data_IF_533229955960
#
_entry.id   IF_533229955960
#
_cell.length_a   1.000
_cell.length_b   1.000
_cell.length_c   1.000
_cell.angle_alpha   90.00
_cell.angle_beta   90.00
_cell.angle_gamma   90.00
#
_symmetry.space_group_name_H-M   'P 1'
#
loop_
_entity.id
_entity.type
_entity.pdbx_description
1 polymer ?
#
# COMPACT_ATOMS: atom_id res chain seq x y z
N UNK A 1 -9.83 -1.57 17.92
CA UNK A 1 -9.87 -1.67 16.86
C UNK A 1 -8.46 -1.66 15.87
N UNK A 2 -7.82 -2.62 15.28
CA UNK A 2 -6.41 -2.48 14.90
C UNK A 2 -6.67 -2.34 13.32
N UNK A 3 -6.01 -0.87 12.74
CA UNK A 3 -5.76 -0.84 11.46
C UNK A 3 -4.89 -1.39 10.44
N UNK A 4 -4.79 -2.08 9.70
CA UNK A 4 -3.61 -2.73 9.12
C UNK A 4 -3.70 -1.81 7.84
N UNK A 5 -2.70 -1.47 7.19
CA UNK A 5 -2.15 -1.27 6.18
C UNK A 5 -1.80 -2.74 5.31
N UNK A 6 -2.33 -3.14 4.23
CA UNK A 6 -2.05 -4.43 3.26
C UNK A 6 -1.68 -3.93 2.13
N UNK A 7 -0.56 -4.52 1.49
CA UNK A 7 0.15 -4.04 0.19
C UNK A 7 0.51 -5.28 -0.43
N UNK A 8 -0.10 -5.37 -2.09
CA UNK A 8 -0.11 -6.51 -2.73
C UNK A 8 0.15 -5.94 -3.98
N UNK A 9 1.30 -6.51 -5.16
CA UNK A 9 2.04 -5.98 -6.34
C UNK A 9 2.29 -7.07 -7.28
N UNK A 10 2.22 -6.87 -8.50
CA UNK A 10 2.80 -7.54 -9.22
C UNK A 10 4.44 -8.30 -9.73
N UNK A 11 5.15 -7.19 -8.64
CA UNK A 11 6.34 -7.74 -8.47
C UNK A 11 7.04 -7.91 -6.71
N UNK A 12 7.64 -8.76 -7.08
CA UNK A 12 8.31 -9.02 -5.24
C UNK A 12 8.46 -7.81 -3.98
N UNK A 13 7.56 -7.52 -3.04
CA UNK A 13 8.14 -6.51 -2.25
C UNK A 13 9.00 -7.37 -1.20
N UNK A 14 9.52 -7.07 -0.77
CA UNK A 14 10.77 -7.05 0.37
C UNK A 14 9.99 -7.04 1.92
N UNK A 15 10.03 -7.25 3.04
CA UNK A 15 10.56 -6.53 4.27
C UNK A 15 11.13 -5.23 4.98
N UNK A 16 10.57 -4.01 5.48
CA UNK A 16 11.60 -2.82 5.48
C UNK A 16 11.33 -2.69 7.15
N UNK A 17 12.41 -2.06 7.61
CA UNK A 17 11.89 -1.69 9.26
C UNK A 17 12.28 0.13 9.12
N UNK A 18 11.57 0.88 9.50
CA UNK A 18 11.96 2.35 9.61
C UNK A 18 11.75 2.16 11.33
N UNK A 19 12.52 2.04 11.98
CA UNK A 19 13.05 2.09 13.65
C UNK A 19 12.42 3.26 13.87
N UNK A 20 12.86 4.60 13.19
CA UNK A 20 12.72 6.11 14.18
C UNK A 20 11.14 6.24 14.15
N UNK A 21 10.32 5.60 13.26
CA UNK A 21 8.55 5.87 13.04
C UNK A 21 8.39 4.58 13.43
N UNK A 22 8.51 3.90 13.97
CA UNK A 22 7.97 2.87 14.46
C UNK A 22 7.02 1.71 13.75
N UNK A 23 7.87 1.93 12.35
CA UNK A 23 7.02 1.55 11.36
C UNK A 23 7.74 0.39 10.58
N UNK A 24 6.73 -0.60 10.49
CA UNK A 24 7.21 -2.16 10.32
C UNK A 24 6.64 -2.51 9.06
N UNK A 25 7.14 -2.89 8.20
CA UNK A 25 6.60 -3.70 6.56
C UNK A 25 6.63 -5.20 6.87
N UNK A 26 5.54 -6.10 7.70
CA UNK A 26 5.77 -7.07 7.69
C UNK A 26 4.66 -7.97 6.15
N UNK A 27 6.09 -9.34 6.36
CA UNK A 27 5.26 -9.90 5.36
C UNK A 27 3.98 -11.04 6.02
N UNK A 28 3.02 -10.41 4.70
CA UNK A 28 1.56 -11.06 5.05
C UNK A 28 1.00 -12.08 4.00
N UNK A 29 0.45 -13.22 4.39
CA UNK A 29 -0.23 -14.12 3.84
C UNK A 29 -1.56 -14.10 3.59
N UNK A 30 -2.15 -12.64 4.24
CA UNK A 30 -3.98 -12.32 4.26
C UNK A 30 -4.35 -12.97 2.75
N UNK A 31 -5.73 -13.43 2.65
CA UNK A 31 -6.79 -13.59 0.86
C UNK A 31 -7.54 -12.42 1.67
N UNK A 32 -7.16 -11.40 1.33
CA UNK A 32 -8.63 -10.53 0.75
C UNK A 32 -9.43 -9.92 0.25
N UNK A 33 -10.85 -10.24 -0.25
CA UNK A 33 -11.29 -9.93 -1.21
C UNK A 33 -11.20 -8.89 -2.03
N UNK A 34 -10.70 -8.60 -2.85
CA UNK A 34 -10.66 -7.15 -3.57
C UNK A 34 -9.62 -6.90 -4.41
N UNK A 35 -8.18 -6.86 -3.50
CA UNK A 35 -6.69 -7.39 -4.28
C UNK A 35 -6.81 -7.89 -5.89
N UNK A 36 -6.01 -7.39 -7.12
CA UNK A 36 -5.68 -8.09 -7.83
C UNK A 36 -4.80 -8.95 -7.59
N UNK A 37 -3.93 -8.82 -6.87
CA UNK A 37 -2.90 -9.02 -6.91
C UNK A 37 -3.16 -10.27 -5.07
N UNK A 38 -2.02 -11.19 -4.89
CA UNK A 38 -1.65 -11.45 -3.37
C UNK A 38 -1.35 -10.61 -2.31
N UNK A 39 -1.72 -10.51 -1.43
CA UNK A 39 -0.82 -9.70 -0.43
C UNK A 39 0.21 -10.63 0.00
N UNK A 40 1.39 -8.78 -0.27
CA UNK A 40 2.69 -9.83 0.24
C UNK A 40 3.19 -8.91 1.37
N UNK A 41 2.32 -7.80 2.05
CA UNK A 41 2.94 -6.97 3.34
C UNK A 41 1.85 -6.28 3.91
N UNK A 42 2.33 -6.43 5.37
CA UNK A 42 1.20 -5.58 6.09
C UNK A 42 2.11 -4.78 7.02
N UNK A 43 1.43 -3.48 7.38
CA UNK A 43 1.43 -2.44 8.30
C UNK A 43 0.90 -2.74 9.30
N UNK A 44 1.48 -3.20 10.54
CA UNK A 44 0.67 -3.21 11.76
C UNK A 44 0.34 -1.85 12.19
N UNK A 45 -0.97 -1.58 12.81
CA UNK A 45 -1.22 0.08 13.37
C UNK A 45 -1.27 0.99 12.08
N UNK A 46 -1.10 0.70 11.09
CA UNK A 46 -1.41 1.13 10.13
C UNK A 46 -0.39 2.54 9.97
N UNK A 47 -0.92 3.26 8.89
CA UNK A 47 -0.34 4.10 8.41
C UNK A 47 -1.70 6.04 8.75
N UNK A 48 -0.40 6.68 10.27
CA UNK A 48 -1.09 7.67 10.89
C UNK A 48 -0.48 9.35 10.59
N UNK A 49 0.45 9.17 10.14
CA UNK A 49 1.81 10.04 10.34
C UNK A 49 1.65 10.54 8.94
N UNK A 50 2.24 11.64 8.37
CA UNK A 50 2.11 12.08 6.94
C UNK A 50 3.88 11.59 6.63
N UNK A 51 4.47 11.80 7.89
CA UNK A 51 5.90 11.15 7.59
C UNK A 51 6.08 9.39 7.38
N UNK A 52 5.22 8.88 7.75
CA UNK A 52 4.66 7.20 7.67
C UNK A 52 4.56 7.17 6.32
N UNK A 53 3.34 8.17 5.37
CA UNK A 53 3.09 8.07 4.25
C UNK A 53 4.31 8.69 3.70
N UNK A 54 4.65 9.38 3.36
CA UNK A 54 6.43 10.00 2.98
C UNK A 54 7.31 8.21 3.00
N UNK A 55 7.13 7.67 4.29
CA UNK A 55 8.30 6.59 3.69
C UNK A 55 7.32 5.29 2.98
N UNK A 56 5.82 5.27 2.75
CA UNK A 56 5.35 4.34 2.52
C UNK A 56 5.65 4.46 0.32
N UNK A 57 5.55 5.93 0.60
CA UNK A 57 5.98 6.60 -1.11
C UNK A 57 7.06 6.36 -1.45
N UNK A 58 8.15 6.95 -0.82
CA UNK A 58 9.58 6.24 -0.91
C UNK A 58 9.53 4.83 -1.69
N UNK A 59 9.04 4.19 -0.37
CA UNK A 59 9.58 2.66 -0.42
C UNK A 59 8.57 2.08 -1.83
N UNK A 60 7.48 2.55 -2.28
CA UNK A 60 6.65 2.26 -3.44
C UNK A 60 7.47 2.59 -4.79
N UNK A 61 8.34 4.09 -4.71
CA UNK A 61 9.26 4.38 -5.66
C UNK A 61 10.65 3.73 -5.79
N UNK A 62 11.45 3.16 -4.92
CA UNK A 62 12.08 2.49 -5.11
C UNK A 62 11.85 0.98 -5.27
N UNK A 63 10.88 0.27 -4.99
CA UNK A 63 10.29 -1.04 -5.48
C UNK A 63 10.20 -0.50 -6.94
N UNK A 64 9.68 0.21 -7.58
CA UNK A 64 9.02 0.49 -8.96
C UNK A 64 10.67 1.36 -9.76
N UNK A 65 11.39 1.34 -9.40
CA UNK A 65 12.66 2.38 -10.15
C UNK A 65 13.18 1.21 -10.84
N UNK A 66 12.92 -0.44 -10.70
CA UNK A 66 14.22 -0.73 -11.95
C UNK A 66 12.79 -1.40 -12.90
N UNK A 67 11.94 -1.26 -12.61
CA UNK A 67 10.61 -1.86 -13.48
C UNK A 67 9.82 -0.84 -14.45
N UNK A 68 9.68 -1.34 -15.40
CA UNK A 68 9.33 -0.39 -16.58
C UNK A 68 7.66 -0.02 -16.56
N UNK A 69 7.26 -1.28 -15.90
CA UNK A 69 5.61 -1.14 -15.52
C UNK A 69 5.51 -2.31 -14.34
N UNK A 70 4.63 -1.64 -13.34
CA UNK A 70 4.19 -2.82 -12.42
C UNK A 70 3.13 -1.65 -11.47
N UNK A 71 2.55 -2.53 -10.79
CA UNK A 71 1.53 -2.17 -10.27
C UNK A 71 1.55 -2.54 -8.54
N UNK A 72 0.67 -1.47 -7.81
CA UNK A 72 1.10 -1.43 -6.71
C UNK A 72 -0.51 -1.12 -5.87
N UNK A 73 -0.86 -2.44 -4.98
CA UNK A 73 -2.50 -2.15 -4.70
C UNK A 73 -1.90 -1.82 -2.76
N UNK A 74 -2.35 -0.51 -2.36
CA UNK A 74 -2.45 -0.40 -1.17
C UNK A 74 -4.08 -0.65 -0.24
N UNK A 75 -3.97 -1.06 0.58
CA UNK A 75 -5.75 -0.88 1.30
C UNK A 75 -5.43 -0.39 2.86
N UNK A 76 -6.11 0.51 3.53
CA UNK A 76 -6.37 0.49 4.78
C UNK A 76 -7.54 -0.18 5.46
N UNK A 77 -7.04 -1.64 6.04
CA UNK A 77 -8.88 -2.23 6.27
C UNK A 77 -8.56 -2.46 7.89
N UNK A 78 -9.57 -2.62 8.42
CA UNK A 78 -9.73 -2.71 9.79
C UNK A 78 -9.91 -4.32 10.09
N UNK A 79 -9.17 -4.42 11.30
CA UNK A 79 -9.28 -6.06 11.09
C UNK A 79 -10.03 -5.72 13.00
N UNK A 80 -11.68 -6.44 12.98
CA UNK A 80 -12.85 -6.12 14.04
C UNK A 80 -13.14 -7.49 14.03
N UNK A 81 -13.36 -8.17 14.93
CA UNK A 81 -14.12 -9.35 15.33
C UNK A 81 -15.64 -9.40 14.63
N UNK A 82 -16.11 -8.28 13.75
CA UNK A 82 -17.54 -7.98 13.75
C UNK A 82 -17.77 -7.12 12.13
N UNK A 83 -16.36 -6.93 11.48
CA UNK A 83 -16.33 -6.28 10.56
C UNK A 83 -15.79 -7.25 9.45
N UNK A 84 -15.27 -7.97 8.62
CA UNK A 84 -14.19 -8.87 7.81
C UNK A 84 -13.93 -7.75 7.05
N UNK A 85 -12.55 -8.45 6.81
CA UNK A 85 -11.54 -7.37 5.72
C UNK A 85 -12.65 -7.59 4.59
N UNK A 86 -12.70 -5.88 4.11
CA UNK A 86 -13.70 -5.82 2.78
C UNK A 86 -13.04 -4.30 2.12
N UNK A 87 -12.55 -4.72 1.03
CA UNK A 87 -12.45 -3.29 0.08
C UNK A 87 -13.71 -3.15 -0.04
N UNK A 88 -14.32 -1.89 0.08
CA UNK A 88 -15.24 -0.70 -0.28
C UNK A 88 -15.16 0.01 -1.44
N UNK A 89 -14.13 0.69 -1.41
CA UNK A 89 -13.49 1.51 -2.20
C UNK A 89 -12.71 1.00 -3.28
N UNK A 90 -12.79 1.35 -4.33
CA UNK A 90 -11.19 1.42 -5.66
C UNK A 90 -11.03 2.50 -6.38
N UNK A 91 -9.56 3.04 -6.15
CA UNK A 91 -9.31 4.26 -6.88
C UNK A 91 -7.99 3.64 -7.58
N UNK A 92 -7.42 4.25 -8.85
CA UNK A 92 -6.58 4.10 -9.65
C UNK A 92 -5.57 5.34 -9.51
N UNK A 93 -4.61 5.13 -9.60
CA UNK A 93 -3.65 6.37 -9.54
C UNK A 93 -2.45 5.81 -10.52
N UNK A 94 -2.12 7.02 -11.72
CA UNK A 94 -0.74 6.29 -11.80
C UNK A 94 0.16 7.24 -11.38
N UNK A 95 1.67 6.20 -10.87
CA UNK A 95 2.55 6.41 -10.13
C UNK A 95 3.32 8.12 -10.45
N UNK A 96 3.89 8.14 -11.82
CA UNK A 96 4.34 9.32 -12.32
C UNK A 96 3.26 11.01 -12.11
N UNK A 97 1.78 10.69 -11.56
CA UNK A 97 0.69 11.29 -11.88
C UNK A 97 0.41 11.96 -10.19
N UNK A 98 0.64 10.94 -8.98
CA UNK A 98 0.96 11.52 -7.93
C UNK A 98 1.84 12.71 -7.29
N UNK A 99 1.57 13.62 -7.10
CA UNK A 99 2.33 14.97 -7.44
C UNK A 99 2.29 15.31 -5.04
N UNK A 100 1.72 14.55 -4.61
CA UNK A 100 1.85 14.67 -2.90
C UNK A 100 1.92 13.31 -2.30
N UNK A 101 2.87 12.51 -1.73
CA UNK A 101 2.34 11.18 -0.87
C UNK A 101 1.03 11.27 0.12
N UNK A 102 0.92 12.48 0.77
CA UNK A 102 -0.91 12.65 1.10
C UNK A 102 -1.75 11.48 0.42
N UNK A 103 -1.87 11.56 -1.15
CA UNK A 103 -2.43 10.99 -1.47
C UNK A 103 -2.81 9.45 -1.66
N UNK A 104 -1.54 8.83 -0.72
CA UNK A 104 -1.67 8.04 -0.42
C UNK A 104 -2.13 7.41 1.03
N UNK A 105 -2.95 8.46 1.82
CA UNK A 105 -3.19 8.55 3.06
C UNK A 105 -4.88 8.08 2.58
N UNK A 106 -5.04 7.02 3.26
CA UNK A 106 -6.29 6.27 2.39
C UNK A 106 -7.56 6.19 3.86
N UNK A 107 -8.74 6.32 3.32
CA UNK A 107 -9.87 6.20 4.02
C UNK A 107 -9.99 4.44 4.34
N UNK A 108 -10.62 4.29 5.75
CA UNK A 108 -11.34 2.81 6.03
C UNK A 108 -12.04 2.10 4.89
N UNK A 109 -11.63 1.08 4.41
CA UNK A 109 -12.33 0.54 3.65
C UNK A 109 -11.61 0.61 1.80
N UNK A 110 -11.08 1.49 1.87
CA UNK A 110 -10.40 2.23 0.57
C UNK A 110 -8.96 0.92 0.01
N UNK A 111 -8.77 1.02 -1.20
CA UNK A 111 -7.98 0.69 -2.28
C UNK A 111 -7.62 1.68 -2.94
N UNK A 112 -6.06 1.46 -2.98
CA UNK A 112 -5.82 2.69 -3.85
C UNK A 112 -5.17 1.78 -5.23
N UNK A 113 -5.12 1.38 -6.31
CA UNK A 113 -4.37 0.99 -7.36
C UNK A 113 -3.05 2.29 -7.50
N UNK A 114 -1.79 1.79 -7.56
CA UNK A 114 -0.84 2.32 -8.33
C UNK A 114 -0.24 1.62 -9.62
N UNK A 115 -0.13 2.54 -10.36
CA UNK A 115 0.51 1.89 -11.79
C UNK A 115 1.27 3.09 -11.90
N UNK A 116 2.54 2.09 -12.75
CA UNK A 116 4.13 2.64 -13.09
C UNK A 116 3.62 1.85 -14.77
N UNK A 117 3.61 3.50 -15.61
CA UNK A 117 3.67 2.87 -16.87
C UNK A 117 4.98 3.80 -17.79
N UNK A 118 5.67 3.07 -18.89
CA UNK A 118 6.84 4.16 -19.52
C UNK A 118 6.02 5.69 -19.87
N UNK A 119 6.62 6.14 -19.68
CA UNK A 119 6.03 8.02 -19.93
C UNK A 119 6.76 8.31 -21.16
N UNK A 120 6.05 8.14 -22.26
CA UNK A 120 6.65 8.87 -23.57
C UNK A 120 6.79 10.01 -23.64
N UNK A 121 7.87 10.84 -24.00
CA UNK A 121 7.76 11.96 -23.78
C UNK A 121 7.88 12.26 -24.93
#
# INVERSE_FOLDING_TARGET
MTYFYYIASDIELTTEIYKEHELYFERSNERIKGFDFPIQLEIDNGINTKEEVDILFEYIHKKAENHKRCSFQVAKLVNSNRVPFKVLEKKQVFLHKIKSSEELFLSEGHLLTIKKVPVVY
#
